data_IF_342863910191
#
_entry.id   IF_342863910191
#
_cell.length_a   1.000
_cell.length_b   1.000
_cell.length_c   1.000
_cell.angle_alpha   90.00
_cell.angle_beta   90.00
_cell.angle_gamma   90.00
#
_symmetry.space_group_name_H-M   'P 1'
#
loop_
_entity.id
_entity.type
_entity.pdbx_description
1 polymer ?
#
# COMPACT_ATOMS: atom_id res chain seq x y z
N UNK A 1 -46.89 50.49 22.63
CA UNK A 1 -45.51 49.63 22.81
C UNK A 1 -46.51 48.34 23.22
N UNK A 2 -46.13 47.02 22.16
CA UNK A 2 -46.92 45.76 22.32
C UNK A 2 -46.32 44.81 23.28
N UNK A 3 -47.08 44.80 24.09
CA UNK A 3 -46.85 44.04 25.86
C UNK A 3 -46.02 42.35 25.39
N UNK A 4 -45.24 42.27 25.58
CA UNK A 4 -44.30 40.88 25.37
C UNK A 4 -44.64 40.38 26.72
N UNK A 5 -45.52 39.28 26.18
CA UNK A 5 -45.69 38.10 27.27
C UNK A 5 -45.07 37.38 27.94
N UNK A 6 -44.97 37.98 29.48
CA UNK A 6 -43.41 37.67 30.04
C UNK A 6 -43.08 35.85 29.94
N UNK A 7 -44.16 35.03 30.08
CA UNK A 7 -43.40 33.50 29.23
C UNK A 7 -42.43 33.39 28.29
N UNK A 8 -42.43 34.54 26.89
CA UNK A 8 -41.77 34.74 25.89
C UNK A 8 -40.82 34.92 26.49
N UNK A 9 -40.05 35.73 26.88
CA UNK A 9 -39.14 36.07 27.78
C UNK A 9 -38.24 34.96 28.37
N UNK A 10 -38.84 34.42 29.17
CA UNK A 10 -38.77 33.10 30.09
C UNK A 10 -38.24 32.11 29.36
N UNK A 11 -38.94 31.79 28.18
CA UNK A 11 -38.01 31.11 27.18
C UNK A 11 -36.81 31.20 26.85
N UNK A 12 -36.74 32.70 26.23
CA UNK A 12 -35.51 33.21 25.24
C UNK A 12 -34.61 32.79 26.36
N UNK A 13 -35.10 33.76 27.64
CA UNK A 13 -33.58 33.50 28.70
C UNK A 13 -33.48 32.28 28.92
N UNK A 14 -33.79 31.29 28.88
CA UNK A 14 -33.89 29.76 29.46
C UNK A 14 -33.06 29.11 28.61
N UNK A 15 -33.60 29.48 27.07
CA UNK A 15 -32.58 28.96 26.01
C UNK A 15 -31.24 29.20 25.91
N UNK A 16 -31.09 30.95 26.64
CA UNK A 16 -29.93 31.41 25.80
C UNK A 16 -28.78 30.66 27.50
N UNK A 17 -29.43 30.48 28.53
CA UNK A 17 -28.78 30.21 29.83
C UNK A 17 -28.14 28.50 29.51
N UNK A 18 -29.35 27.71 28.54
CA UNK A 18 -28.92 26.44 27.89
C UNK A 18 -27.70 26.51 27.36
N UNK A 19 -27.88 27.54 26.10
CA UNK A 19 -26.64 27.33 25.14
C UNK A 19 -25.05 27.99 25.92
N UNK A 20 -25.41 28.50 26.93
CA UNK A 20 -23.61 29.27 27.62
C UNK A 20 -23.85 27.78 28.36
N UNK A 21 -24.25 27.16 29.37
CA UNK A 21 -24.38 26.11 29.87
C UNK A 21 -23.44 24.86 29.23
N UNK A 22 -24.25 24.75 27.60
CA UNK A 22 -23.35 23.88 27.13
C UNK A 22 -22.00 24.10 26.28
N UNK A 23 -21.69 25.57 25.81
CA UNK A 23 -20.64 26.50 25.72
C UNK A 23 -19.42 26.89 27.28
N UNK A 24 -19.52 25.89 28.05
CA UNK A 24 -18.54 26.01 28.57
C UNK A 24 -17.83 25.22 29.26
N UNK A 25 -18.00 23.48 28.33
CA UNK A 25 -16.86 22.62 28.46
C UNK A 25 -15.64 23.46 27.47
N UNK A 26 -16.28 24.01 26.16
CA UNK A 26 -15.16 24.53 24.98
C UNK A 26 -14.05 25.81 25.84
N UNK A 27 -14.86 26.06 27.00
CA UNK A 27 -14.15 27.65 27.56
C UNK A 27 -12.75 26.74 28.87
N UNK A 28 -13.75 25.70 29.51
CA UNK A 28 -12.87 25.31 30.87
C UNK A 28 -12.51 23.72 30.27
N UNK A 29 -12.05 23.65 29.42
CA UNK A 29 -11.60 22.17 29.35
C UNK A 29 -10.18 21.55 29.90
N UNK A 30 -10.83 20.88 30.38
CA UNK A 30 -10.05 19.83 31.15
C UNK A 30 -9.88 17.85 30.81
N UNK A 31 -8.87 17.92 30.09
CA UNK A 31 -8.45 16.62 29.89
C UNK A 31 -8.44 14.91 30.95
N UNK A 32 -7.89 15.95 32.02
CA UNK A 32 -7.98 15.05 33.20
C UNK A 32 -9.04 15.00 34.33
N UNK A 33 -10.33 15.66 33.36
CA UNK A 33 -11.58 15.77 34.65
C UNK A 33 -12.09 14.32 34.43
N UNK A 34 -12.79 13.64 35.77
CA UNK A 34 -13.45 12.81 35.68
C UNK A 34 -14.77 12.71 35.17
N UNK A 35 -15.32 14.12 35.42
CA UNK A 35 -16.29 15.07 34.31
C UNK A 35 -16.87 14.49 32.86
N UNK A 36 -17.62 13.97 32.85
CA UNK A 36 -17.87 13.98 31.32
C UNK A 36 -18.24 15.13 30.42
N UNK A 37 -19.23 16.20 31.42
CA UNK A 37 -19.35 17.23 30.50
C UNK A 37 -18.35 18.30 30.51
N UNK A 38 -17.13 18.05 30.90
CA UNK A 38 -15.85 18.69 30.97
C UNK A 38 -15.12 18.49 29.65
N UNK A 39 -15.14 16.80 29.90
CA UNK A 39 -14.12 16.21 28.80
C UNK A 39 -14.46 16.06 27.26
N UNK A 40 -15.82 17.21 27.14
CA UNK A 40 -16.10 17.03 25.82
C UNK A 40 -15.93 18.33 25.38
N UNK A 41 -15.14 18.96 24.65
CA UNK A 41 -15.11 20.30 23.86
C UNK A 41 -15.48 20.05 22.23
N UNK A 42 -16.03 21.34 22.13
CA UNK A 42 -15.94 21.52 20.18
C UNK A 42 -14.74 21.64 19.58
N UNK A 43 -14.91 21.03 18.79
CA UNK A 43 -13.45 20.19 17.91
C UNK A 43 -13.61 21.74 16.83
N UNK A 44 -12.65 22.92 16.98
CA UNK A 44 -12.68 24.11 16.69
C UNK A 44 -11.57 23.32 14.83
N UNK A 45 -12.15 23.99 14.00
CA UNK A 45 -11.40 23.60 12.57
C UNK A 45 -9.50 24.08 12.29
N UNK A 46 -9.39 24.24 11.21
CA UNK A 46 -7.73 24.59 11.07
C UNK A 46 -7.73 26.23 11.39
N UNK A 47 -9.18 26.49 11.09
CA UNK A 47 -8.59 28.41 10.45
C UNK A 47 -9.22 28.85 12.36
N UNK A 48 -9.41 28.59 12.99
CA UNK A 48 -9.93 28.68 14.70
C UNK A 48 -8.15 28.12 15.27
N UNK A 49 -8.16 27.42 15.29
CA UNK A 49 -7.03 26.59 15.97
C UNK A 49 -5.96 26.38 15.41
N UNK A 50 -5.35 26.66 14.29
CA UNK A 50 -4.25 26.39 13.61
C UNK A 50 -4.02 25.22 13.07
N UNK A 51 -2.86 24.91 12.67
CA UNK A 51 -2.48 23.82 12.68
C UNK A 51 -1.52 23.33 11.05
N UNK A 52 -0.77 22.56 10.68
CA UNK A 52 -0.79 21.94 9.17
C UNK A 52 -1.43 21.72 8.88
N UNK A 53 -0.52 21.97 7.18
CA UNK A 53 -1.66 22.25 5.96
C UNK A 53 -0.37 21.53 5.10
N UNK A 54 -0.65 20.08 4.82
CA UNK A 54 0.08 19.28 3.58
C UNK A 54 -0.28 19.02 2.46
N UNK A 55 0.48 19.09 1.10
CA UNK A 55 -0.03 18.63 -0.20
C UNK A 55 0.98 17.47 -0.26
N UNK A 56 0.35 16.14 -0.35
CA UNK A 56 1.42 15.10 -0.61
C UNK A 56 0.72 14.74 -2.24
N UNK A 57 2.47 14.56 -2.73
CA UNK A 57 1.62 14.02 -4.17
C UNK A 57 2.26 12.50 -4.86
N UNK A 58 1.18 11.99 -4.90
CA UNK A 58 2.06 10.23 -5.43
C UNK A 58 2.57 10.78 -7.16
N UNK A 59 3.80 9.73 -6.94
CA UNK A 59 4.54 9.76 -7.73
C UNK A 59 3.85 8.16 -9.04
N UNK A 60 2.95 8.94 -9.76
CA UNK A 60 2.74 7.98 -10.65
C UNK A 60 3.61 7.35 -11.92
N UNK A 61 4.40 8.40 -12.08
CA UNK A 61 5.69 7.84 -13.08
C UNK A 61 6.42 6.74 -12.56
N UNK A 62 6.57 6.51 -11.32
CA UNK A 62 7.19 5.44 -10.56
C UNK A 62 6.43 4.24 -10.81
N UNK A 63 5.16 4.08 -10.59
CA UNK A 63 4.41 3.35 -11.05
C UNK A 63 3.88 3.01 -12.44
N UNK A 64 3.79 3.49 -13.16
CA UNK A 64 3.82 3.78 -14.88
C UNK A 64 5.26 2.59 -15.16
N UNK A 65 6.23 2.94 -14.70
CA UNK A 65 7.38 2.59 -14.90
C UNK A 65 6.82 0.89 -14.64
N UNK A 66 7.34 0.63 -13.33
CA UNK A 66 7.31 -0.79 -12.48
C UNK A 66 6.09 -1.21 -13.24
N UNK A 67 4.89 -1.19 -14.00
CA UNK A 67 3.53 -1.22 -14.60
C UNK A 67 3.80 -2.06 -16.15
N UNK A 68 4.89 -1.49 -16.55
CA UNK A 68 5.97 -1.75 -17.89
C UNK A 68 6.65 -3.06 -17.67
N UNK A 69 7.59 -2.82 -16.31
CA UNK A 69 8.37 -4.42 -16.09
C UNK A 69 7.24 -5.45 -15.71
N UNK A 70 6.18 -5.30 -15.28
CA UNK A 70 4.98 -6.24 -14.86
C UNK A 70 4.56 -6.64 -16.03
N UNK A 71 4.30 -6.24 -17.22
CA UNK A 71 4.28 -6.27 -18.54
C UNK A 71 5.33 -7.63 -19.34
N UNK A 72 6.44 -6.73 -19.19
CA UNK A 72 7.77 -7.64 -19.72
C UNK A 72 7.74 -8.38 -18.90
N UNK A 73 7.48 -9.29 -17.78
CA UNK A 73 7.22 -10.21 -16.98
C UNK A 73 6.42 -10.83 -17.26
N UNK A 74 5.14 -10.51 -17.49
CA UNK A 74 4.25 -11.58 -17.58
C UNK A 74 4.20 -12.14 -19.24
N UNK A 75 4.55 -11.20 -20.46
CA UNK A 75 4.85 -11.77 -21.62
C UNK A 75 5.94 -12.64 -21.92
N UNK A 76 6.74 -12.65 -21.15
CA UNK A 76 8.10 -13.48 -21.28
C UNK A 76 7.29 -15.26 -20.45
N UNK A 77 6.71 -14.88 -19.12
CA UNK A 77 6.48 -15.68 -18.92
C UNK A 77 4.91 -16.72 -19.77
N UNK A 78 3.91 -16.09 -20.37
CA UNK A 78 2.77 -16.28 -21.07
C UNK A 78 3.97 -16.88 -22.61
N UNK A 79 4.61 -16.04 -22.64
CA UNK A 79 5.60 -17.02 -24.21
C UNK A 79 6.24 -17.89 -23.56
N UNK A 80 6.68 -18.30 -22.98
CA UNK A 80 7.31 -19.63 -22.28
C UNK A 80 6.31 -20.59 -22.08
N UNK A 81 5.07 -20.32 -21.17
CA UNK A 81 3.58 -21.50 -21.40
C UNK A 81 3.26 -21.59 -22.25
N UNK A 82 3.55 -21.07 -23.58
CA UNK A 82 3.35 -21.27 -25.08
C UNK A 82 4.07 -21.89 -25.65
N UNK A 83 5.40 -22.15 -25.10
CA UNK A 83 6.73 -22.36 -26.02
C UNK A 83 6.83 -21.02 -27.62
N UNK A 84 7.22 -20.44 -27.60
CA UNK A 84 6.97 -19.25 -28.06
C UNK A 84 8.77 -18.15 -27.88
N UNK A 85 9.31 -18.57 -28.68
CA UNK A 85 10.65 -17.58 -28.62
C UNK A 85 10.50 -16.17 -28.65
N UNK A 86 10.43 -15.22 -27.86
CA UNK A 86 11.25 -13.86 -27.94
C UNK A 86 12.59 -13.78 -28.50
N UNK A 87 12.68 -12.84 -29.45
CA UNK A 87 14.08 -12.34 -29.72
C UNK A 87 14.34 -11.00 -29.19
N UNK A 88 13.51 -10.08 -29.19
CA UNK A 88 13.89 -9.09 -28.64
C UNK A 88 12.57 -8.19 -27.45
N UNK A 89 12.89 -7.58 -27.00
CA UNK A 89 11.92 -6.75 -25.97
C UNK A 89 12.34 -5.42 -25.99
N UNK A 90 11.82 -4.33 -26.27
CA UNK A 90 12.08 -3.03 -26.20
C UNK A 90 11.36 -1.94 -24.99
N UNK A 91 11.06 -1.40 -24.07
CA UNK A 91 10.66 -0.96 -23.39
C UNK A 91 10.98 0.17 -23.59
N UNK A 92 9.51 1.31 -23.93
CA UNK A 92 9.57 2.52 -24.13
C UNK A 92 8.66 3.11 -22.70
N UNK A 93 8.84 4.40 -23.15
CA UNK A 93 8.41 5.46 -21.93
C UNK A 93 6.99 5.05 -21.48
N UNK A 94 6.28 4.26 -22.40
CA UNK A 94 4.81 4.51 -22.75
C UNK A 94 4.19 3.17 -23.31
N UNK A 95 5.32 1.93 -23.71
CA UNK A 95 5.09 1.10 -24.30
C UNK A 95 5.70 -0.39 -24.21
N UNK A 96 5.79 -1.10 -24.54
CA UNK A 96 6.49 -2.32 -24.34
C UNK A 96 6.12 -2.98 -25.82
N UNK A 97 7.08 -3.23 -26.45
CA UNK A 97 7.65 -3.67 -27.91
C UNK A 97 8.21 -5.20 -27.45
N UNK A 98 7.18 -6.34 -28.09
CA UNK A 98 7.99 -7.17 -28.00
C UNK A 98 8.40 -8.10 -29.26
N UNK A 99 9.06 -8.74 -29.86
CA UNK A 99 9.74 -9.18 -31.23
C UNK A 99 9.72 -10.91 -31.07
N UNK A 100 8.90 -11.70 -31.83
CA UNK A 100 8.84 -13.01 -31.66
C UNK A 100 9.64 -13.57 -33.34
N UNK A 101 10.24 -14.50 -32.80
CA UNK A 101 10.90 -15.52 -33.73
C UNK A 101 9.86 -15.78 -35.16
N UNK A 102 8.34 -16.08 -34.15
CA UNK A 102 7.33 -17.25 -34.91
C UNK A 102 6.59 -16.22 -35.29
N UNK A 103 5.39 -16.20 -35.86
CA UNK A 103 4.36 -15.39 -35.72
C UNK A 103 2.79 -16.13 -35.53
N UNK A 104 3.17 -17.29 -35.43
CA UNK A 104 1.77 -18.22 -35.16
C UNK A 104 1.05 -18.08 -33.49
N UNK A 105 2.14 -18.07 -32.74
CA UNK A 105 1.44 -17.63 -31.18
C UNK A 105 1.21 -16.52 -30.62
N UNK A 106 1.73 -15.69 -31.76
CA UNK A 106 1.48 -14.37 -30.92
C UNK A 106 -0.08 -13.41 -30.72
N UNK A 107 -0.85 -14.07 -31.01
CA UNK A 107 -2.43 -14.11 -31.10
C UNK A 107 -2.78 -14.95 -30.01
N UNK A 108 -2.33 -16.22 -29.54
CA UNK A 108 -3.15 -16.50 -28.53
C UNK A 108 -1.89 -16.12 -27.31
N UNK A 109 -0.34 -15.36 -27.06
CA UNK A 109 0.03 -14.58 -26.27
C UNK A 109 -0.84 -12.96 -26.44
N UNK A 110 -1.44 -12.58 -26.85
CA UNK A 110 -2.12 -11.11 -26.81
C UNK A 110 -3.53 -11.77 -26.13
N UNK A 111 -3.87 -12.77 -26.40
CA UNK A 111 -5.23 -13.10 -25.35
C UNK A 111 -5.37 -13.24 -24.52
N UNK A 112 -4.49 -14.56 -24.44
CA UNK A 112 -3.87 -14.67 -22.55
C UNK A 112 -3.47 -13.33 -21.84
N UNK A 113 -2.36 -12.17 -22.73
CA UNK A 113 -2.23 -11.17 -21.78
C UNK A 113 -3.48 -9.98 -22.09
N UNK A 114 -4.32 -10.10 -22.51
CA UNK A 114 -5.58 -9.49 -22.18
C UNK A 114 -6.53 -9.88 -21.03
N UNK A 115 -6.68 -11.31 -21.43
CA UNK A 115 -7.69 -11.80 -19.97
C UNK A 115 -6.77 -11.35 -18.89
N UNK A 116 -5.28 -10.86 -18.77
CA UNK A 116 -4.57 -10.80 -17.45
C UNK A 116 -4.66 -8.97 -17.32
N UNK A 117 -4.31 -8.67 -18.18
CA UNK A 117 -4.24 -6.85 -18.25
C UNK A 117 -5.53 -6.34 -18.82
N UNK A 118 -7.16 -6.40 -18.44
CA UNK A 118 -7.95 -5.71 -19.32
C UNK A 118 -7.75 -4.55 -19.05
N UNK A 119 -8.13 -3.47 -20.34
CA UNK A 119 -8.13 -2.34 -20.51
C UNK A 119 -6.54 -1.62 -21.39
N UNK A 120 -5.72 -2.84 -21.40
CA UNK A 120 -4.11 -2.00 -21.73
C UNK A 120 -4.94 -2.39 -23.14
N UNK A 121 -4.08 -1.50 -24.27
CA UNK A 121 -3.89 -1.58 -25.46
C UNK A 121 -2.58 -2.28 -26.09
N UNK A 122 -3.46 -3.41 -27.19
CA UNK A 122 -2.59 -4.47 -27.39
C UNK A 122 -2.81 -4.43 -29.15
N UNK A 123 -1.58 -4.01 -29.84
CA UNK A 123 -1.41 -3.89 -31.59
C UNK A 123 -0.57 -5.44 -31.79
N UNK A 124 -0.88 -5.73 -32.75
CA UNK A 124 0.10 -6.93 -33.74
C UNK A 124 0.26 -6.12 -34.97
N UNK A 125 1.54 -6.15 -35.01
CA UNK A 125 2.35 -5.67 -36.23
C UNK A 125 3.61 -6.68 -36.76
N UNK A 126 3.38 -7.53 -37.61
CA UNK A 126 3.79 -8.80 -38.00
C UNK A 126 4.50 -9.99 -37.06
N UNK A 127 5.45 -9.55 -36.57
CA UNK A 127 6.25 -10.46 -35.73
C UNK A 127 6.20 -9.57 -34.42
N UNK A 128 5.72 -8.75 -34.05
CA UNK A 128 5.60 -8.11 -32.82
C UNK A 128 4.75 -7.88 -32.58
N UNK A 129 4.56 -7.89 -31.04
CA UNK A 129 3.36 -7.45 -30.05
C UNK A 129 3.60 -6.22 -29.42
N UNK A 130 2.95 -4.78 -29.72
CA UNK A 130 3.03 -3.62 -28.92
C UNK A 130 1.86 -3.66 -27.56
N UNK A 131 2.23 -3.66 -26.45
CA UNK A 131 1.62 -3.42 -25.04
C UNK A 131 1.94 -2.26 -24.79
N UNK A 132 0.91 -0.89 -24.94
CA UNK A 132 0.28 0.39 -24.76
C UNK A 132 -0.49 0.92 -23.59
N UNK A 133 0.51 1.34 -22.92
CA UNK A 133 -0.03 2.07 -21.61
C UNK A 133 -1.26 3.29 -21.55
N UNK A 134 -2.27 2.78 -22.15
CA UNK A 134 -3.61 3.53 -22.75
C UNK A 134 -3.96 4.76 -21.78
N UNK A 135 -4.56 6.01 -22.05
CA UNK A 135 -4.80 7.17 -21.11
C UNK A 135 -6.21 6.07 -19.87
N UNK A 136 -6.97 5.17 -20.75
CA UNK A 136 -7.45 4.56 -19.43
C UNK A 136 -7.03 3.51 -18.12
N UNK A 137 -6.39 2.87 -18.83
CA UNK A 137 -5.59 1.82 -18.36
C UNK A 137 -4.53 2.89 -16.87
N UNK A 138 -4.31 4.26 -17.59
CA UNK A 138 -3.49 4.92 -17.17
C UNK A 138 -3.79 5.51 -15.74
N UNK A 139 -5.36 5.33 -15.85
CA UNK A 139 -6.50 6.58 -15.45
C UNK A 139 -6.79 5.64 -14.30
N UNK A 140 -6.97 4.30 -14.63
CA UNK A 140 -7.21 2.74 -13.18
C UNK A 140 -6.11 2.77 -12.16
N UNK A 141 -4.54 2.84 -13.08
CA UNK A 141 -3.75 3.13 -12.29
C UNK A 141 -3.67 3.62 -10.91
N UNK A 142 -3.63 5.43 -11.40
CA UNK A 142 -4.13 6.60 -11.03
C UNK A 142 -4.85 6.28 -9.44
N UNK A 143 -6.11 6.08 -10.13
CA UNK A 143 -7.40 6.22 -9.23
C UNK A 143 -6.57 4.92 -7.97
N UNK A 144 -6.72 3.79 -8.38
CA UNK A 144 -6.08 2.95 -7.59
C UNK A 144 -4.67 3.14 -6.79
N UNK A 145 -4.10 4.18 -6.81
CA UNK A 145 -2.73 4.52 -5.99
C UNK A 145 -3.16 5.63 -5.21
N UNK A 146 -4.07 6.66 -5.98
CA UNK A 146 -4.62 7.38 -4.85
C UNK A 146 -5.18 7.10 -3.49
N UNK A 147 -6.45 6.03 -4.21
CA UNK A 147 -7.29 5.46 -3.20
C UNK A 147 -5.77 4.81 -1.74
N UNK A 148 -5.51 4.10 -2.21
CA UNK A 148 -4.38 3.54 -1.59
C UNK A 148 -3.99 4.14 -0.70
N UNK A 149 -3.02 5.13 -1.58
CA UNK A 149 -2.25 6.28 -0.21
C UNK A 149 -3.23 7.25 0.44
N UNK A 150 -4.66 7.47 -0.07
CA UNK A 150 -5.04 8.02 1.18
C UNK A 150 -5.75 7.05 2.39
N UNK A 151 -5.86 5.53 2.39
CA UNK A 151 -6.09 4.87 2.99
C UNK A 151 -4.66 4.89 4.33
N UNK A 152 -3.41 4.51 3.36
CA UNK A 152 -2.28 4.54 4.13
C UNK A 152 -2.20 5.54 4.89
N UNK A 153 -2.12 7.19 4.38
CA UNK A 153 -2.16 8.63 5.22
C UNK A 153 -3.13 8.89 5.83
N UNK A 154 -4.42 7.89 6.12
CA UNK A 154 -5.27 7.78 6.97
C UNK A 154 -4.89 7.01 8.19
N UNK A 155 -4.59 5.60 7.92
CA UNK A 155 -4.02 4.71 9.04
C UNK A 155 -2.89 5.58 9.64
N UNK A 156 -1.82 6.47 9.16
CA UNK A 156 -0.65 6.27 9.68
C UNK A 156 -0.97 7.68 10.46
N UNK A 157 -1.80 8.69 9.66
CA UNK A 157 -2.41 10.15 11.04
C UNK A 157 -3.19 9.56 11.89
N UNK A 158 -4.22 8.33 12.01
CA UNK A 158 -4.74 7.70 13.14
C UNK A 158 -4.07 7.32 13.98
N UNK A 159 -3.22 6.52 14.15
CA UNK A 159 -1.92 6.32 14.65
C UNK A 159 -1.35 7.25 15.25
N UNK A 160 -0.73 8.57 14.89
CA UNK A 160 -0.62 9.70 15.63
C UNK A 160 -1.39 9.92 16.52
N UNK A 161 -2.62 9.78 16.95
CA UNK A 161 -3.48 10.87 17.51
C UNK A 161 -3.93 11.66 17.34
N UNK A 162 -3.49 12.12 16.16
CA UNK A 162 -4.40 13.43 15.70
C UNK A 162 -6.12 13.67 15.68
N UNK A 163 -6.46 14.17 16.43
CA UNK A 163 -8.03 14.22 16.18
C UNK A 163 -8.97 15.23 14.97
N UNK A 164 -9.80 14.21 13.99
CA UNK A 164 -10.40 15.00 13.35
C UNK A 164 -9.70 15.41 11.87
N UNK A 165 -8.55 14.85 11.23
CA UNK A 165 -7.65 15.41 10.18
C UNK A 165 -8.76 15.31 8.94
N UNK A 166 -8.65 16.35 8.30
CA UNK A 166 -9.49 16.16 6.42
C UNK A 166 -8.30 15.53 5.73
N UNK A 167 -8.84 14.84 5.45
CA UNK A 167 -7.73 13.68 4.16
C UNK A 167 -8.32 13.62 2.80
N UNK A 168 -8.14 13.89 1.81
CA UNK A 168 -8.76 14.05 0.44
C UNK A 168 -8.05 14.41 -0.84
N UNK A 169 -8.44 13.73 -1.74
CA UNK A 169 -7.76 13.68 -2.52
C UNK A 169 -7.97 15.55 -3.43
N UNK A 170 -6.86 16.02 -3.77
CA UNK A 170 -6.56 17.09 -4.37
C UNK A 170 -6.40 17.05 -5.75
N UNK A 171 -6.94 16.96 -6.88
CA UNK A 171 -7.13 16.80 -8.15
C UNK A 171 -6.40 15.37 -8.81
N UNK A 172 -5.62 15.29 -9.63
CA UNK A 172 -5.53 13.90 -10.64
C UNK A 172 -4.33 13.32 -9.79
N UNK A 173 -3.65 13.94 -8.93
CA UNK A 173 -2.21 12.94 -8.40
C UNK A 173 -1.75 13.56 -7.12
N UNK A 174 -3.07 14.51 -5.96
CA UNK A 174 -2.70 15.13 -5.00
C UNK A 174 -3.32 14.67 -3.75
N UNK A 175 -2.99 14.77 -2.42
CA UNK A 175 -3.75 14.35 -1.49
C UNK A 175 -3.45 15.51 -0.36
N UNK A 176 -4.63 16.08 -0.07
CA UNK A 176 -4.85 16.83 0.61
C UNK A 176 -4.88 16.56 2.48
N UNK A 177 -4.20 17.25 3.38
CA UNK A 177 -4.20 16.52 4.27
C UNK A 177 -3.81 18.12 5.21
N UNK A 178 -5.27 17.98 5.91
CA UNK A 178 -4.84 18.94 6.78
C UNK A 178 -5.67 18.80 8.43
N UNK A 179 -4.74 19.30 9.52
CA UNK A 179 -4.52 18.82 10.70
C UNK A 179 -4.60 20.06 11.77
N UNK A 180 -5.82 19.76 12.41
CA UNK A 180 -6.25 21.10 13.38
C UNK A 180 -4.97 20.56 14.55
N UNK A 181 -4.33 21.84 15.16
CA UNK A 181 -3.91 21.97 16.68
C UNK A 181 -2.68 21.22 16.60
N UNK A 182 -2.13 20.35 15.25
CA UNK A 182 -0.67 20.26 14.66
C UNK A 182 0.24 21.45 14.39
N UNK A 183 1.37 21.75 15.27
CA UNK A 183 2.16 23.16 15.85
C UNK A 183 2.88 22.45 14.76
N UNK A 184 3.74 21.07 14.83
CA UNK A 184 5.11 20.79 14.09
C UNK A 184 4.76 20.03 12.80
N UNK A 185 4.44 20.27 11.63
CA UNK A 185 4.57 19.82 10.54
C UNK A 185 5.73 18.83 10.13
N UNK A 186 6.91 19.17 10.70
CA UNK A 186 8.14 18.30 10.20
C UNK A 186 8.19 16.78 10.64
N UNK A 187 7.38 16.86 11.79
CA UNK A 187 6.79 15.05 12.88
C UNK A 187 5.69 14.64 11.79
N UNK A 188 5.08 14.84 11.29
CA UNK A 188 4.15 14.39 10.58
C UNK A 188 4.86 13.72 9.01
N UNK A 189 5.45 15.23 8.46
CA UNK A 189 6.61 14.54 6.92
C UNK A 189 7.24 13.24 7.62
N UNK A 190 7.90 13.80 8.66
CA UNK A 190 8.39 12.24 9.01
C UNK A 190 7.86 10.91 9.47
N UNK A 191 6.71 11.25 9.61
CA UNK A 191 5.59 9.84 10.17
C UNK A 191 5.43 9.28 8.72
N UNK A 192 4.97 10.21 7.98
CA UNK A 192 4.58 10.13 6.45
C UNK A 192 5.47 9.70 5.17
N UNK A 193 6.48 9.88 5.74
CA UNK A 193 7.68 9.58 4.95
C UNK A 193 8.58 8.23 5.52
N UNK A 194 8.33 8.08 6.31
CA UNK A 194 9.14 6.40 6.72
C UNK A 194 7.92 5.27 5.88
N UNK A 195 8.65 5.29 4.74
CA UNK A 195 7.99 4.16 3.94
C UNK A 195 8.77 2.47 4.36
N UNK A 196 8.74 2.25 5.17
CA UNK A 196 8.98 0.63 5.29
C UNK A 196 7.74 -0.09 4.38
N UNK A 197 8.53 -0.10 2.86
CA UNK A 197 7.94 -0.96 2.10
C UNK A 197 8.12 -2.77 2.53
N UNK A 198 7.22 -3.24 3.34
CA UNK A 198 7.81 -4.41 3.67
C UNK A 198 6.51 -5.50 2.70
N UNK A 199 7.35 -6.50 2.11
CA UNK A 199 7.22 -7.51 1.03
C UNK A 199 7.50 -9.20 1.35
N UNK A 200 6.52 -10.03 0.78
CA UNK A 200 6.67 -11.57 1.36
C UNK A 200 7.20 -11.98 -0.38
N UNK A 201 8.49 -13.04 -0.08
CA UNK A 201 8.79 -13.33 -1.48
C UNK A 201 9.03 -14.61 -1.16
N UNK A 202 9.22 -15.78 -1.99
CA UNK A 202 9.56 -17.05 -2.12
C UNK A 202 10.59 -16.99 -2.46
N UNK A 203 11.72 -17.85 -1.97
CA UNK A 203 12.95 -18.25 -2.03
C UNK A 203 13.14 -18.81 -2.60
N UNK A 204 14.48 -18.75 -3.73
CA UNK A 204 14.93 -20.15 -4.59
C UNK A 204 16.33 -20.78 -3.90
N UNK A 205 16.36 -21.65 -3.09
CA UNK A 205 17.21 -22.40 -2.82
C UNK A 205 18.30 -23.13 -4.14
N UNK A 206 17.76 -23.31 -5.12
CA UNK A 206 17.89 -24.18 -6.15
C UNK A 206 19.03 -23.89 -6.84
N UNK A 207 18.79 -22.33 -7.14
CA UNK A 207 19.76 -21.78 -7.84
C UNK A 207 20.96 -20.90 -7.30
N UNK A 208 21.47 -21.99 -6.57
CA UNK A 208 22.74 -21.16 -5.41
C UNK A 208 24.06 -20.42 -6.68
N UNK A 209 24.00 -21.13 -7.77
CA UNK A 209 25.17 -20.33 -9.03
C UNK A 209 24.85 -18.78 -9.45
N UNK A 210 23.33 -18.57 -9.23
CA UNK A 210 23.31 -16.98 -9.44
C UNK A 210 23.56 -16.45 -8.24
N UNK A 211 23.76 -17.11 -7.16
CA UNK A 211 24.19 -15.83 -6.21
C UNK A 211 25.54 -15.84 -5.86
N UNK A 212 26.25 -17.10 -6.64
CA UNK A 212 27.98 -16.85 -6.37
C UNK A 212 28.46 -15.56 -7.62
N UNK A 213 27.55 -15.72 -8.61
CA UNK A 213 27.70 -14.80 -9.97
C UNK A 213 27.39 -13.74 -9.72
N UNK A 214 26.23 -13.37 -8.91
CA UNK A 214 25.68 -12.25 -8.28
C UNK A 214 24.95 -11.89 -9.66
N UNK A 215 24.04 -12.61 -10.32
CA UNK A 215 23.47 -12.98 -11.54
C UNK A 215 21.71 -12.96 -11.25
N UNK A 216 20.83 -12.53 -10.89
CA UNK A 216 19.23 -12.84 -10.93
C UNK A 216 19.35 -13.48 -11.99
N UNK A 217 18.51 -14.42 -11.93
CA UNK A 217 18.00 -15.63 -13.40
C UNK A 217 17.03 -14.24 -13.52
N UNK A 218 16.20 -14.57 -14.64
CA UNK A 218 14.76 -13.75 -14.97
C UNK A 218 13.56 -14.51 -14.34
N UNK A 219 12.83 -12.96 -13.89
CA UNK A 219 12.05 -13.33 -12.55
C UNK A 219 12.39 -13.38 -11.02
N UNK A 220 13.63 -12.81 -11.23
CA UNK A 220 14.42 -13.69 -9.96
C UNK A 220 15.00 -12.03 -9.12
N UNK A 221 14.72 -11.87 -7.89
CA UNK A 221 15.74 -11.09 -7.39
C UNK A 221 17.11 -11.45 -6.41
N UNK A 222 17.68 -10.78 -6.25
CA UNK A 222 18.93 -10.81 -5.14
C UNK A 222 19.01 -9.85 -4.02
N UNK A 223 18.41 -10.65 -2.70
CA UNK A 223 18.52 -9.28 -1.64
C UNK A 223 19.16 -9.82 -0.79
N UNK A 224 20.34 -8.55 -0.18
CA UNK A 224 21.00 -8.95 0.95
C UNK A 224 20.13 -9.23 2.32
N UNK A 225 20.62 -9.60 2.99
CA UNK A 225 20.43 -10.29 4.66
C UNK A 225 20.76 -8.89 5.66
N UNK A 226 19.75 -8.65 6.11
CA UNK A 226 20.08 -7.66 7.21
C UNK A 226 20.81 -7.49 8.23
N UNK A 227 21.07 -8.60 8.33
CA UNK A 227 22.14 -8.80 9.73
C UNK A 227 23.51 -9.13 9.15
N UNK A 228 23.36 -9.88 8.04
CA UNK A 228 24.99 -10.72 7.91
C UNK A 228 24.96 -9.63 5.95
N UNK A 229 25.42 -8.87 5.60
CA UNK A 229 26.41 -8.66 4.53
C UNK A 229 26.61 -9.18 3.52
N UNK A 230 27.13 -10.41 3.90
CA UNK A 230 27.94 -11.59 3.07
C UNK A 230 26.58 -12.30 2.59
N UNK A 231 25.74 -12.38 3.17
CA UNK A 231 24.14 -13.22 3.20
C UNK A 231 23.45 -12.53 1.99
N UNK A 232 23.27 -13.53 1.21
CA UNK A 232 22.44 -12.90 -0.10
C UNK A 232 21.28 -14.08 -0.05
N UNK A 233 20.03 -14.14 -0.78
CA UNK A 233 19.01 -14.55 -1.21
C UNK A 233 18.34 -14.15 -2.07
N UNK A 234 18.52 -15.36 -2.88
CA UNK A 234 17.60 -14.99 -4.17
C UNK A 234 16.18 -15.38 -4.42
N UNK A 235 15.32 -14.36 -4.64
CA UNK A 235 14.05 -14.66 -3.78
C UNK A 235 13.47 -14.61 -5.64
N UNK A 236 11.83 -14.75 -5.81
CA UNK A 236 11.09 -14.70 -6.92
C UNK A 236 11.05 -12.89 -6.81
N UNK A 237 10.90 -12.42 -7.23
CA UNK A 237 10.73 -11.12 -7.83
C UNK A 237 9.58 -10.36 -8.02
N UNK A 238 8.37 -10.92 -7.84
CA UNK A 238 6.74 -10.82 -7.93
C UNK A 238 6.91 -11.10 -6.30
N UNK A 239 6.24 -10.28 -4.87
CA UNK A 239 6.11 -10.29 -3.77
C UNK A 239 4.18 -11.19 -4.05
N UNK A 240 4.47 -12.35 -2.72
CA UNK A 240 3.48 -12.86 -2.67
C UNK A 240 2.36 -12.01 -2.28
N UNK A 241 2.85 -11.37 -0.99
CA UNK A 241 1.86 -10.28 -0.27
C UNK A 241 2.48 -9.22 0.14
N UNK A 242 2.26 -7.89 0.11
CA UNK A 242 2.33 -6.89 0.72
C UNK A 242 1.88 -6.23 1.69
N UNK A 243 2.94 -5.46 2.74
CA UNK A 243 2.51 -4.34 3.76
C UNK A 243 1.07 -3.94 3.97
N UNK A 244 0.95 -3.48 2.99
CA UNK A 244 -0.36 -3.27 2.39
C UNK A 244 -1.59 -3.66 2.83
N UNK A 245 -1.65 -5.21 2.74
CA UNK A 245 -2.17 -6.45 3.18
C UNK A 245 -2.33 -6.28 4.92
N UNK A 246 -1.78 -5.80 5.54
CA UNK A 246 -0.91 -5.62 6.86
C UNK A 246 -2.00 -5.61 7.73
N UNK A 247 -2.74 -5.95 8.78
CA UNK A 247 -4.10 -5.57 9.10
C UNK A 247 -3.32 -5.28 10.40
N UNK A 248 -2.44 -6.04 11.46
CA UNK A 248 -1.91 -5.83 13.08
C UNK A 248 -0.56 -6.35 12.58
N UNK A 249 0.45 -5.97 13.68
CA UNK A 249 1.52 -6.70 13.52
C UNK A 249 2.50 -6.48 15.26
N UNK A 250 2.47 -7.40 15.96
CA UNK A 250 3.01 -7.46 17.28
C UNK A 250 3.52 -8.23 17.26
N UNK A 251 4.91 -7.44 17.88
CA UNK A 251 5.64 -8.37 19.01
C UNK A 251 5.49 -9.40 19.78
N UNK A 252 5.51 -10.96 19.46
CA UNK A 252 5.11 -11.95 20.53
C UNK A 252 6.21 -12.39 20.63
N UNK A 253 6.35 -13.43 21.75
CA UNK A 253 7.34 -14.71 22.52
C UNK A 253 6.72 -16.12 22.03
N UNK A 254 7.63 -16.64 21.03
CA UNK A 254 7.67 -17.86 20.48
C UNK A 254 8.68 -18.72 21.62
N UNK A 255 7.55 -20.05 22.34
CA UNK A 255 8.57 -20.67 23.19
C UNK A 255 9.98 -21.62 22.29
N UNK A 256 9.65 -21.65 21.57
CA UNK A 256 10.82 -22.15 20.66
C UNK A 256 11.87 -21.42 20.27
N UNK A 257 11.48 -20.47 19.21
CA UNK A 257 12.57 -19.39 18.93
C UNK A 257 12.64 -18.20 19.19
N UNK A 258 11.79 -18.09 20.49
CA UNK A 258 12.06 -16.37 22.04
C UNK A 258 11.68 -15.44 20.84
N UNK A 259 12.15 -14.14 20.71
CA UNK A 259 11.25 -13.05 20.13
C UNK A 259 10.99 -13.18 18.36
N UNK A 260 9.91 -13.02 18.01
CA UNK A 260 8.92 -13.31 17.03
C UNK A 260 7.99 -12.38 16.64
N UNK A 261 7.57 -11.77 16.29
CA UNK A 261 6.28 -11.08 15.29
C UNK A 261 5.14 -11.83 14.82
N UNK A 262 3.83 -11.54 15.84
CA UNK A 262 2.80 -12.18 14.91
C UNK A 262 2.23 -11.37 14.53
N UNK A 263 1.69 -11.60 12.82
CA UNK A 263 1.06 -10.88 12.09
C UNK A 263 -0.48 -11.43 11.70
N UNK A 264 -1.14 -10.57 10.88
CA UNK A 264 -2.59 -10.96 10.33
C UNK A 264 -2.59 -9.98 9.49
N UNK A 265 -3.21 -10.89 7.83
CA UNK A 265 -3.16 -9.81 7.17
C UNK A 265 -4.67 -9.89 6.96
N UNK A 266 -5.67 -8.71 6.21
CA UNK A 266 -6.53 -8.73 5.40
C UNK A 266 -7.30 -9.96 4.70
N UNK A 267 -8.51 -9.92 4.28
CA UNK A 267 -9.24 -11.16 3.47
C UNK A 267 -8.46 -11.46 1.72
N UNK A 268 -7.73 -10.21 1.37
CA UNK A 268 -7.17 -10.64 0.35
C UNK A 268 -6.09 -10.77 0.24
N UNK A 269 -5.35 -10.19 1.28
CA UNK A 269 -3.70 -10.69 1.28
C UNK A 269 -3.56 -12.43 2.36
N UNK A 270 -4.71 -12.69 3.00
CA UNK A 270 -4.95 -13.72 3.40
C UNK A 270 -5.39 -14.71 2.63
N UNK A 271 -6.41 -14.71 1.63
CA UNK A 271 -6.37 -15.44 0.38
C UNK A 271 -5.13 -15.62 -0.60
N UNK A 272 -4.41 -14.43 -1.10
CA UNK A 272 -2.72 -14.81 -1.42
C UNK A 272 -2.10 -15.57 -0.66
N UNK A 273 -1.93 -15.42 0.11
CA UNK A 273 -0.72 -16.16 0.99
C UNK A 273 -1.06 -17.56 1.42
N UNK A 274 -2.60 -17.93 1.49
CA UNK A 274 -2.80 -18.57 1.77
C UNK A 274 -2.63 -19.82 0.82
N UNK A 275 -3.27 -19.54 -0.69
CA UNK A 275 -2.29 -20.01 -1.90
C UNK A 275 -1.22 -20.07 -2.31
N UNK A 276 0.20 -19.56 -2.27
CA UNK A 276 1.43 -20.01 -1.87
C UNK A 276 1.74 -20.69 -0.70
N UNK A 277 1.47 -20.06 0.22
CA UNK A 277 2.23 -21.38 1.10
C UNK A 277 1.73 -22.54 0.96
N UNK A 278 -0.05 -22.77 0.55
CA UNK A 278 -0.01 -24.15 0.55
C UNK A 278 0.71 -24.64 -1.28
N UNK A 279 0.90 -23.71 -2.11
CA UNK A 279 2.13 -24.37 -2.94
C UNK A 279 3.26 -24.34 -2.65
N UNK A 280 3.79 -23.65 -2.15
CA UNK A 280 5.27 -23.76 -1.48
C UNK A 280 5.68 -24.62 -0.10
N UNK A 281 5.11 -25.41 0.20
CA UNK A 281 5.08 -26.03 1.76
C UNK A 281 6.69 -26.90 1.43
N UNK A 282 7.64 -26.25 2.94
CA UNK A 282 9.23 -26.90 2.42
C UNK A 282 9.92 -25.94 1.89
N UNK A 283 9.13 -24.79 1.55
CA UNK A 283 10.57 -23.68 0.57
C UNK A 283 10.68 -22.59 1.67
N UNK A 284 11.43 -21.69 1.58
CA UNK A 284 11.53 -20.69 2.60
C UNK A 284 10.97 -19.44 2.25
N UNK A 285 10.10 -18.66 2.98
CA UNK A 285 9.45 -17.30 2.63
C UNK A 285 10.41 -16.11 3.48
N UNK A 286 10.73 -15.73 2.51
CA UNK A 286 11.56 -14.48 2.92
C UNK A 286 10.37 -13.03 3.04
N UNK A 287 10.91 -12.50 4.04
CA UNK A 287 10.34 -10.91 4.29
C UNK A 287 11.24 -9.86 4.28
N UNK A 288 10.90 -9.20 3.40
CA UNK A 288 11.60 -8.00 3.16
C UNK A 288 11.15 -6.53 3.07
N UNK A 289 12.03 -5.71 4.16
CA UNK A 289 11.85 -4.70 4.32
C UNK A 289 12.70 -3.81 3.86
N UNK A 290 12.41 -2.73 2.94
CA UNK A 290 12.91 -1.87 2.11
C UNK A 290 14.55 -2.32 1.10
N UNK A 291 14.36 -3.55 0.88
CA UNK A 291 14.94 -4.18 -0.06
C UNK A 291 15.76 -5.01 0.59
N UNK A 292 16.06 -5.45 2.36
CA UNK A 292 16.69 -6.27 2.89
C UNK A 292 16.01 -7.03 3.31
N UNK A 293 16.17 -8.63 3.34
CA UNK A 293 16.17 -9.99 3.81
C UNK A 293 15.85 -9.55 5.57
N UNK A 294 14.69 -9.21 6.24
CA UNK A 294 14.87 -9.14 7.76
C UNK A 294 14.70 -11.04 8.20
N UNK A 295 14.01 -11.87 7.65
CA UNK A 295 14.21 -13.46 7.80
C UNK A 295 13.48 -14.41 7.01
N UNK A 296 14.06 -15.39 6.56
CA UNK A 296 13.44 -16.42 5.80
C UNK A 296 12.87 -17.70 6.37
N UNK A 297 12.07 -17.81 7.08
CA UNK A 297 11.06 -18.96 7.95
C UNK A 297 11.19 -20.14 6.50
N UNK A 298 11.02 -21.25 7.02
CA UNK A 298 10.48 -22.31 6.44
C UNK A 298 8.86 -22.75 6.27
N UNK A 299 8.50 -22.62 5.36
CA UNK A 299 6.66 -22.97 5.34
C UNK A 299 6.65 -24.27 5.72
N UNK A 300 6.53 -24.26 6.89
CA UNK A 300 5.66 -25.88 7.64
C UNK A 300 4.92 -26.52 6.80
N UNK A 301 3.68 -25.47 7.34
CA UNK A 301 2.24 -25.93 6.26
C UNK A 301 1.48 -24.81 5.81
N UNK A 302 0.23 -25.22 5.08
CA UNK A 302 -0.33 -23.80 4.42
C UNK A 302 -0.82 -23.28 5.42
N UNK A 303 -1.05 -21.91 5.48
CA UNK A 303 -1.52 -20.68 6.07
C UNK A 303 -2.57 -19.85 5.68
N UNK A 304 -3.87 -20.43 5.74
CA UNK A 304 -4.75 -20.23 5.36
C UNK A 304 -5.80 -19.28 5.87
N UNK A 305 -5.28 -19.27 7.50
CA UNK A 305 -5.97 -18.13 8.38
C UNK A 305 -5.72 -16.93 7.60
N UNK A 306 -4.37 -16.33 6.82
CA UNK A 306 -4.02 -15.09 7.29
C UNK A 306 -3.14 -14.49 8.21
N UNK A 307 -2.51 -15.64 9.47
CA UNK A 307 -1.84 -14.96 10.32
C UNK A 307 -0.80 -16.11 10.80
N UNK A 308 0.06 -15.43 11.10
CA UNK A 308 1.35 -16.46 11.08
C UNK A 308 2.10 -15.53 12.34
N UNK A 309 3.42 -16.23 13.07
CA UNK A 309 4.17 -16.18 13.97
C UNK A 309 5.46 -16.03 13.16
#
# INVERSE_FOLDING_TARGET
MKNYPIWKSFTVISLVLLGIIFAIPSIIYDENSENWFLKNKINLGLDLQGGSYLLLEVQLDVLYKEELDNFVDSVRLISRDQAAKIEKIDVQENEVVVFFTNKEKIKDIRDSFFQMYRGVSLQINNNRLSIKLNDEYRKIIQDSAIKQSLEIVRKRIDESGTKEPLIQRSGKKRILLQLPGVKDPERIKDLLGKTAKLTFHIVDNENTSALQNNLAPFGKIIVPDMYDENTKYLLDKRAVVGGENLVDAKGSFDQTEGHAVSFRFDTEGAQKFGKVTTNNIGKNLAVVLDGVVITAPRINSAITGGSGI
#
